data_IF_515613459953
#
_entry.id   IF_515613459953
#
_cell.length_a   1.000
_cell.length_b   1.000
_cell.length_c   1.000
_cell.angle_alpha   90.00
_cell.angle_beta   90.00
_cell.angle_gamma   90.00
#
_symmetry.space_group_name_H-M   'P 1'
#
loop_
_entity.id
_entity.type
_entity.pdbx_description
1 polymer ?
#
# COMPACT_ATOMS: atom_id res chain seq x y z
N UNK A 1 -37.83 19.77 -7.62
CA UNK A 1 -37.42 18.90 -6.74
C UNK A 1 -36.69 17.66 -7.35
N UNK A 2 -37.15 16.78 -8.44
CA UNK A 2 -36.35 15.56 -9.05
C UNK A 2 -34.81 16.01 -9.73
N UNK A 3 -34.81 17.94 -9.90
CA UNK A 3 -33.48 18.04 -10.49
C UNK A 3 -32.46 18.36 -9.54
N UNK A 4 -32.84 19.02 -8.20
CA UNK A 4 -31.83 18.88 -7.28
C UNK A 4 -31.40 17.63 -6.76
N UNK A 5 -32.36 16.66 -6.28
CA UNK A 5 -31.99 15.53 -6.33
C UNK A 5 -30.69 14.81 -6.62
N UNK A 6 -30.80 15.01 -8.39
CA UNK A 6 -30.30 14.54 -9.52
C UNK A 6 -28.66 15.31 -9.20
N UNK A 7 -28.49 16.74 -9.40
CA UNK A 7 -27.73 17.42 -8.76
C UNK A 7 -26.64 17.02 -7.90
N UNK A 8 -27.49 17.04 -6.63
CA UNK A 8 -26.28 16.24 -5.24
C UNK A 8 -26.01 14.88 -5.30
N UNK A 9 -26.81 14.10 -6.04
CA UNK A 9 -26.38 12.30 -6.29
C UNK A 9 -25.09 12.42 -7.41
N UNK A 10 -25.20 13.05 -8.31
CA UNK A 10 -24.23 13.69 -9.07
C UNK A 10 -22.84 14.51 -8.35
N UNK A 11 -23.06 15.15 -7.86
CA UNK A 11 -21.77 15.83 -7.03
C UNK A 11 -21.29 14.91 -5.69
N UNK A 12 -22.13 13.96 -5.29
CA UNK A 12 -21.37 13.47 -4.21
C UNK A 12 -21.10 11.95 -4.72
N UNK A 13 -21.16 11.46 -6.42
CA UNK A 13 -20.60 10.76 -6.60
C UNK A 13 -19.40 10.95 -7.47
N UNK A 14 -19.50 12.36 -7.91
CA UNK A 14 -17.83 13.25 -8.03
C UNK A 14 -16.82 13.58 -7.31
N UNK A 15 -17.48 13.77 -6.03
CA UNK A 15 -16.98 13.55 -4.62
C UNK A 15 -16.22 12.45 -4.27
N UNK A 16 -16.72 11.39 -4.22
CA UNK A 16 -16.62 10.35 -3.54
C UNK A 16 -15.48 9.64 -4.62
N UNK A 17 -15.52 9.34 -5.71
CA UNK A 17 -14.91 9.06 -6.78
C UNK A 17 -12.85 9.25 -6.95
N UNK A 18 -13.39 10.78 -6.98
CA UNK A 18 -12.08 11.30 -6.94
C UNK A 18 -10.94 10.82 -5.76
N UNK A 19 -11.20 10.85 -4.70
CA UNK A 19 -10.49 10.32 -3.53
C UNK A 19 -10.37 8.99 -3.32
N UNK A 20 -11.19 7.96 -4.06
CA UNK A 20 -11.10 6.64 -4.09
C UNK A 20 -9.90 6.62 -4.95
N UNK A 21 -9.95 6.98 -6.27
CA UNK A 21 -8.95 6.64 -6.75
C UNK A 21 -7.54 7.45 -6.73
N UNK A 22 -7.46 8.57 -6.03
CA UNK A 22 -6.41 8.71 -5.61
C UNK A 22 -5.64 7.58 -4.40
N UNK A 23 -6.28 7.24 -3.50
CA UNK A 23 -6.02 6.19 -2.79
C UNK A 23 -5.34 5.24 -3.44
N UNK A 24 -6.27 4.43 -4.04
CA UNK A 24 -5.62 3.58 -5.15
C UNK A 24 -4.60 3.66 -5.58
N UNK A 25 -4.42 5.24 -6.44
CA UNK A 25 -2.87 5.08 -7.04
C UNK A 25 -1.86 4.88 -6.09
N UNK A 26 -2.27 5.89 -4.83
CA UNK A 26 -0.98 5.87 -4.16
C UNK A 26 -0.70 4.71 -3.40
N UNK A 27 -1.47 3.63 -3.06
CA UNK A 27 -1.22 2.57 -2.44
C UNK A 27 -0.42 1.50 -3.79
N UNK A 28 -0.34 1.49 -4.95
CA UNK A 28 0.33 1.32 -6.24
C UNK A 28 1.23 1.90 -6.02
N UNK A 29 1.62 3.35 -5.97
CA UNK A 29 2.99 3.64 -6.13
C UNK A 29 4.00 2.99 -5.27
N UNK A 30 3.16 2.83 -3.87
CA UNK A 30 3.69 2.62 -2.77
C UNK A 30 4.50 1.41 -2.85
N UNK A 31 3.08 0.16 -3.35
CA UNK A 31 3.58 -1.04 -3.54
C UNK A 31 5.09 -1.26 -4.51
N UNK A 32 5.14 -0.12 -6.25
CA UNK A 32 5.76 -0.19 -6.81
C UNK A 32 7.17 0.46 -6.51
N UNK A 33 7.59 0.98 -5.52
CA UNK A 33 8.34 1.96 -4.69
C UNK A 33 9.27 1.00 -4.08
N UNK A 34 9.03 -0.36 -3.58
CA UNK A 34 9.48 -1.42 -3.15
C UNK A 34 10.61 -1.80 -3.74
N UNK A 35 11.94 -2.31 -2.79
CA UNK A 35 13.02 -2.26 -3.70
C UNK A 35 14.01 -3.12 -2.34
N UNK A 36 14.21 -4.29 -3.01
CA UNK A 36 14.94 -5.02 -1.70
C UNK A 36 16.02 -4.27 -1.10
N UNK A 37 16.11 -4.28 0.50
CA UNK A 37 17.14 -2.85 0.74
C UNK A 37 15.95 -2.17 2.03
N UNK A 38 14.68 -2.25 1.36
CA UNK A 38 13.89 -1.10 1.65
C UNK A 38 13.35 -1.96 3.52
N UNK A 39 13.25 -1.38 4.57
CA UNK A 39 12.64 -1.39 5.49
C UNK A 39 11.05 -0.82 5.12
N UNK A 40 9.90 -1.54 5.55
CA UNK A 40 8.61 -1.89 5.27
C UNK A 40 8.18 -1.67 6.72
N UNK A 41 7.05 -0.98 6.70
CA UNK A 41 6.00 -1.46 7.43
C UNK A 41 4.86 -2.20 7.17
N UNK A 42 3.71 -3.01 7.51
CA UNK A 42 2.99 -3.86 7.03
C UNK A 42 1.51 -3.36 7.76
N UNK A 43 0.59 -3.53 7.33
CA UNK A 43 -0.17 -2.92 7.48
C UNK A 43 -1.03 -3.36 9.55
N UNK A 44 -0.63 -4.88 9.44
CA UNK A 44 -0.63 -5.32 10.68
C UNK A 44 0.33 -4.45 11.64
N UNK A 45 0.99 -3.51 11.54
CA UNK A 45 2.22 -3.05 12.34
C UNK A 45 3.77 -3.23 12.55
N UNK A 46 4.25 -4.57 11.76
CA UNK A 46 5.41 -5.41 12.06
C UNK A 46 6.30 -4.19 11.04
N UNK A 47 7.14 -4.18 11.40
CA UNK A 47 8.65 -4.02 10.87
C UNK A 47 9.63 -4.97 10.45
N UNK A 48 9.93 -4.84 8.86
CA UNK A 48 10.98 -5.38 8.85
C UNK A 48 11.99 -5.02 7.32
N UNK A 49 13.18 -5.91 6.99
CA UNK A 49 13.37 -5.31 5.49
C UNK A 49 13.45 -6.85 4.26
N UNK A 50 13.19 -5.88 3.57
CA UNK A 50 12.71 -6.73 2.36
C UNK A 50 14.24 -7.20 1.52
N UNK A 51 13.54 -8.63 1.46
CA UNK A 51 15.47 -9.34 0.90
C UNK A 51 14.80 -9.65 -0.53
N UNK A 52 13.33 -9.77 -0.80
CA UNK A 52 13.06 -10.17 -2.05
C UNK A 52 11.78 -9.43 -2.67
N UNK A 53 11.91 -9.52 -4.02
CA UNK A 53 10.86 -9.29 -4.29
C UNK A 53 10.22 -10.02 -5.84
N UNK A 54 9.12 -10.29 -5.61
CA UNK A 54 8.31 -11.53 -6.92
C UNK A 54 6.99 -9.90 -6.71
N UNK A 55 6.30 -10.13 -7.99
CA UNK A 55 5.37 -9.45 -8.67
C UNK A 55 4.35 -9.20 -7.60
N UNK A 56 3.67 -10.40 -7.21
CA UNK A 56 2.72 -10.17 -6.14
C UNK A 56 3.07 -10.50 -4.26
N UNK A 57 4.54 -10.98 -4.17
CA UNK A 57 4.86 -11.28 -2.89
C UNK A 57 6.40 -10.47 -2.77
N UNK A 58 6.48 -10.36 -1.62
CA UNK A 58 7.82 -10.20 -1.21
C UNK A 58 8.15 -11.24 0.46
N UNK A 59 9.44 -11.17 -0.02
CA UNK A 59 10.04 -11.61 1.52
C UNK A 59 10.59 -10.95 2.31
N UNK A 60 10.50 -10.90 3.03
CA UNK A 60 10.46 -10.12 4.82
C UNK A 60 11.28 -10.75 5.54
N UNK A 61 11.97 -9.95 6.03
CA UNK A 61 12.98 -10.57 7.08
C UNK A 61 12.70 -9.83 8.46
N UNK A 62 11.90 -10.55 9.42
CA UNK A 62 11.57 -9.80 10.74
C UNK A 62 12.86 -9.70 11.94
N UNK A 63 13.05 -8.65 12.18
CA UNK A 63 13.92 -8.82 13.53
C UNK A 63 15.79 -9.43 13.59
N UNK A 64 16.43 -9.14 14.54
CA UNK A 64 17.40 -9.48 14.39
C UNK A 64 18.04 -10.87 13.87
N UNK A 65 17.13 -11.67 14.04
CA UNK A 65 16.94 -13.09 13.69
C UNK A 65 17.48 -13.07 11.63
N UNK A 66 18.25 -13.23 11.21
CA UNK A 66 18.49 -13.55 9.26
C UNK A 66 17.77 -14.85 8.98
N UNK A 67 17.79 -15.37 9.55
CA UNK A 67 17.05 -16.89 8.90
C UNK A 67 15.65 -16.91 8.97
N UNK A 68 14.56 -15.81 9.70
CA UNK A 68 13.02 -15.45 9.41
C UNK A 68 12.83 -14.73 8.51
N UNK A 69 12.71 -16.06 7.58
CA UNK A 69 11.90 -15.26 5.78
C UNK A 69 10.62 -15.26 5.98
N UNK A 70 9.91 -14.19 5.57
CA UNK A 70 8.54 -14.41 5.72
C UNK A 70 7.60 -14.12 4.51
N UNK A 71 6.86 -14.79 3.44
CA UNK A 71 6.55 -14.00 2.47
C UNK A 71 5.04 -13.71 2.55
N UNK A 72 4.95 -12.21 2.33
CA UNK A 72 3.48 -11.77 2.34
C UNK A 72 3.55 -10.55 1.32
N UNK A 73 2.26 -10.52 1.29
CA UNK A 73 1.50 -10.15 -0.33
C UNK A 73 1.75 -8.63 0.14
N UNK A 74 2.60 -8.15 -1.14
CA UNK A 74 2.80 -6.37 -1.50
C UNK A 74 1.95 -5.84 -0.87
N UNK A 75 0.31 -6.06 -1.29
CA UNK A 75 -0.68 -5.40 -1.07
C UNK A 75 -0.96 -4.77 0.57
N UNK A 76 -0.18 -5.59 1.40
CA UNK A 76 -0.07 -5.48 2.70
C UNK A 76 0.70 -4.78 3.29
N UNK A 77 1.81 -3.96 2.42
CA UNK A 77 2.70 -2.60 3.17
C UNK A 77 1.92 -1.57 2.92
N UNK A 78 2.33 -0.74 4.48
CA UNK A 78 1.63 0.54 4.31
C UNK A 78 2.57 1.37 4.07
N UNK A 79 3.76 1.31 4.42
CA UNK A 79 5.01 2.44 4.25
C UNK A 79 5.99 1.75 3.82
N UNK A 80 7.16 2.37 3.37
CA UNK A 80 8.58 1.72 2.73
C UNK A 80 9.30 2.87 3.47
N UNK A 81 10.07 2.55 4.09
CA UNK A 81 11.53 3.47 4.99
C UNK A 81 11.99 3.62 4.09
N UNK A 82 13.11 4.03 2.72
CA UNK A 82 14.23 3.68 2.39
C UNK A 82 15.48 4.05 3.35
N UNK A 83 16.65 3.09 3.71
CA UNK A 83 17.41 3.50 4.43
C UNK A 83 18.35 3.79 3.11
N UNK A 84 18.72 5.51 3.84
CA UNK A 84 19.95 6.02 2.65
C UNK A 84 21.52 5.26 2.37
#
# INVERSE_FOLDING_TARGET
MVLYVVLIIGFMYFLAIKPQKKQEKKQKEVMDAVAVGDSILTTSGFYGMVIDVTDDTVIVEFGGNKNCRIPMQKSAIVDVEKAE
#
